data_IF_260108181678
#
_entry.id   IF_260108181678
#
_cell.length_a   1.000
_cell.length_b   1.000
_cell.length_c   1.000
_cell.angle_alpha   90.00
_cell.angle_beta   90.00
_cell.angle_gamma   90.00
#
_symmetry.space_group_name_H-M   'P 1'
#
loop_
_entity.id
_entity.type
_entity.pdbx_description
1 polymer ?
#
# COMPACT_ATOMS: atom_id res chain seq x y z
N UNK A 1 1.11 -4.18 9.96
CA UNK A 1 0.17 -3.52 10.24
C UNK A 1 0.61 -2.61 10.06
N UNK A 2 -0.68 -1.35 10.33
CA UNK A 2 -0.57 0.50 10.14
C UNK A 2 -0.84 0.17 11.87
N UNK A 3 -0.13 1.07 12.56
CA UNK A 3 -0.27 0.95 13.83
C UNK A 3 -0.08 2.75 14.29
N UNK A 4 -1.28 3.11 14.92
CA UNK A 4 -1.52 4.75 15.27
C UNK A 4 -2.02 4.83 16.53
N UNK A 5 -1.44 5.96 17.34
CA UNK A 5 -1.71 6.53 18.43
C UNK A 5 -3.12 6.67 18.66
N UNK A 6 -4.05 6.59 19.28
CA UNK A 6 -5.36 6.66 19.63
C UNK A 6 -5.60 7.24 21.53
N UNK A 7 -6.87 8.07 21.47
CA UNK A 7 -6.88 9.08 22.79
C UNK A 7 -7.40 7.30 23.96
N UNK A 8 -8.11 6.39 23.14
CA UNK A 8 -8.34 5.46 23.86
C UNK A 8 -7.27 3.74 24.32
N UNK A 9 -6.36 4.07 23.46
CA UNK A 9 -5.51 3.21 23.14
C UNK A 9 -4.72 3.48 22.02
N UNK A 10 -4.69 2.16 21.27
CA UNK A 10 -4.20 2.40 18.92
C UNK A 10 -5.87 1.86 18.27
N UNK A 11 -5.14 2.79 17.13
CA UNK A 11 -5.66 2.43 16.44
C UNK A 11 -5.30 1.40 14.98
N UNK A 12 -5.86 0.25 14.72
CA UNK A 12 -4.78 -0.86 14.01
C UNK A 12 -5.24 -0.59 12.68
N UNK A 13 -4.59 -0.44 11.31
CA UNK A 13 -5.54 -0.73 10.24
C UNK A 13 -4.47 -1.57 9.53
N UNK A 14 -5.29 -3.03 9.01
CA UNK A 14 -4.37 -4.00 8.29
C UNK A 14 -3.76 -3.80 7.10
N UNK A 15 -2.48 -4.19 6.38
CA UNK A 15 -2.31 -3.96 5.42
C UNK A 15 -3.18 -4.64 4.13
N UNK A 16 -3.76 -5.39 4.66
CA UNK A 16 -5.06 -5.95 3.53
C UNK A 16 -6.22 -4.87 3.18
N UNK A 17 -6.54 -3.99 4.41
CA UNK A 17 -7.38 -2.45 4.43
C UNK A 17 -7.07 -1.34 3.60
N UNK A 18 -4.94 -1.26 3.88
CA UNK A 18 -4.44 -0.35 2.78
C UNK A 18 -4.15 -0.53 1.19
N UNK A 19 -4.44 -1.99 1.58
CA UNK A 19 -4.15 -2.10 -0.38
C UNK A 19 -6.06 -1.90 -0.78
N UNK A 20 -6.19 -2.34 -0.67
CA UNK A 20 -8.22 -2.34 -0.54
C UNK A 20 -8.33 -0.44 -0.83
N UNK A 21 -7.65 0.18 -0.04
CA UNK A 21 -7.52 1.87 -0.18
C UNK A 21 -6.84 2.17 -1.17
N UNK A 22 -5.70 1.33 -1.52
CA UNK A 22 -4.58 1.59 -2.66
C UNK A 22 -5.95 1.03 -4.05
N UNK A 23 -6.84 0.35 -4.37
CA UNK A 23 -7.59 -0.18 -5.45
C UNK A 23 -8.44 1.00 -5.44
N UNK A 24 -8.85 1.22 -3.96
CA UNK A 24 -10.24 2.01 -4.16
C UNK A 24 -9.51 3.47 -4.37
N UNK A 25 -8.69 4.02 -4.44
CA UNK A 25 -7.97 5.54 -5.09
C UNK A 25 -7.87 5.25 -6.28
N UNK A 26 -6.99 4.42 -7.10
CA UNK A 26 -7.12 4.05 -8.14
C UNK A 26 -8.27 3.69 -9.03
N UNK A 27 -9.26 3.43 -8.73
CA UNK A 27 -10.82 3.52 -9.53
C UNK A 27 -11.13 4.72 -9.26
N UNK A 28 -11.19 5.15 -8.65
CA UNK A 28 -11.38 6.94 -8.92
C UNK A 28 -10.87 7.74 -9.80
N UNK A 29 -9.51 7.42 -10.59
CA UNK A 29 -8.29 7.82 -11.67
C UNK A 29 -9.15 8.54 -12.88
N UNK A 30 -8.86 9.50 -13.49
CA UNK A 30 -9.69 9.95 -14.60
C UNK A 30 -9.62 8.63 -15.70
N UNK A 31 -10.36 8.40 -16.31
CA UNK A 31 -10.35 7.45 -17.68
C UNK A 31 -9.17 7.78 -18.54
N UNK A 32 -8.83 8.12 -18.93
CA UNK A 32 -7.63 8.35 -19.64
C UNK A 32 -6.56 8.33 -19.32
N UNK A 33 -6.56 7.72 -17.85
CA UNK A 33 -5.53 7.26 -17.14
C UNK A 33 -5.75 5.82 -16.64
N UNK A 34 -6.69 5.20 -17.39
CA UNK A 34 -7.10 3.88 -17.30
C UNK A 34 -6.82 2.92 -18.48
N UNK A 35 -6.03 2.35 -18.29
CA UNK A 35 -5.61 0.98 -19.85
C UNK A 35 -6.58 0.21 -19.87
N UNK A 36 -6.16 -0.76 -21.18
CA UNK A 36 -6.45 -2.09 -21.22
C UNK A 36 -6.26 -2.85 -20.31
N UNK A 37 -7.04 -3.50 -19.95
CA UNK A 37 -6.74 -4.76 -18.56
C UNK A 37 -7.21 -3.80 -17.38
N UNK A 38 -8.06 -3.01 -16.76
CA UNK A 38 -7.82 -2.03 -15.79
C UNK A 38 -8.28 -3.04 -14.68
N UNK A 39 -9.15 -4.04 -14.76
CA UNK A 39 -9.35 -4.84 -13.79
C UNK A 39 -8.14 -5.75 -13.47
N UNK A 40 -7.46 -5.95 -13.92
CA UNK A 40 -5.99 -7.04 -13.33
C UNK A 40 -4.92 -5.99 -13.04
N UNK A 41 -5.24 -4.78 -13.41
CA UNK A 41 -4.32 -3.58 -12.91
C UNK A 41 -4.83 -2.98 -11.06
N UNK A 42 -5.97 -3.08 -11.17
CA UNK A 42 -6.92 -2.95 -10.18
C UNK A 42 -6.85 -4.12 -8.98
N UNK A 43 -6.44 -5.27 -9.72
CA UNK A 43 -6.32 -6.29 -8.51
C UNK A 43 -4.66 -6.18 -7.98
N UNK A 44 -3.75 -5.90 -9.20
CA UNK A 44 -2.55 -5.68 -8.89
C UNK A 44 -2.19 -4.66 -7.26
N UNK A 45 -2.52 -3.55 -7.81
CA UNK A 45 -3.04 -2.43 -6.94
C UNK A 45 -3.61 -3.01 -5.45
N UNK A 46 -4.50 -4.10 -5.16
CA UNK A 46 -5.34 -3.90 -3.91
C UNK A 46 -4.25 -5.31 -3.44
N UNK A 47 -3.49 -5.82 -4.32
CA UNK A 47 -2.71 -7.03 -3.27
C UNK A 47 -1.26 -6.69 -3.50
N UNK A 48 -0.80 -5.55 -3.69
CA UNK A 48 0.73 -5.64 -3.69
C UNK A 48 1.41 -5.55 -2.25
N UNK A 49 0.63 -5.55 -1.40
CA UNK A 49 1.32 -6.00 -0.26
C UNK A 49 0.32 -6.89 0.86
N UNK A 50 -0.03 -7.54 0.25
CA UNK A 50 -0.87 -8.57 0.70
C UNK A 50 -0.02 -9.93 1.66
N UNK A 51 -0.58 -10.42 1.95
CA UNK A 51 -0.42 -12.16 2.08
C UNK A 51 1.42 -12.38 3.51
N UNK A 52 1.05 -10.62 4.44
CA UNK A 52 1.92 -10.75 5.37
C UNK A 52 1.81 -11.42 6.45
N UNK A 53 2.90 -12.35 6.91
CA UNK A 53 2.93 -13.49 8.02
C UNK A 53 2.13 -13.29 8.79
N UNK A 54 1.17 -14.42 9.42
CA UNK A 54 0.55 -14.69 10.18
C UNK A 54 0.99 -14.39 11.42
N UNK A 55 -0.23 -14.72 12.79
CA UNK A 55 0.52 -13.53 14.39
C UNK A 55 1.59 -15.25 14.59
N UNK A 56 1.56 -16.43 14.10
CA UNK A 56 2.43 -17.53 14.23
C UNK A 56 3.69 -17.72 13.76
N UNK A 57 3.99 -16.67 12.98
CA UNK A 57 5.39 -16.42 11.80
C UNK A 57 6.07 -15.20 11.74
N UNK A 58 5.02 -14.04 12.29
CA UNK A 58 5.50 -13.00 12.60
C UNK A 58 5.60 -12.40 14.19
N UNK A 59 6.33 -11.39 14.94
CA UNK A 59 5.90 -10.80 15.85
C UNK A 59 5.38 -9.48 15.74
N UNK A 60 4.14 -9.09 15.99
CA UNK A 60 3.33 -8.12 16.01
C UNK A 60 3.89 -6.99 17.41
N UNK A 61 4.67 -7.53 17.76
CA UNK A 61 4.75 -6.56 19.24
C UNK A 61 6.18 -6.23 19.21
N UNK A 62 6.69 -4.81 20.17
CA UNK A 62 7.75 -4.44 20.55
C UNK A 62 8.36 -5.45 21.54
N UNK A 63 9.52 -4.93 21.91
CA UNK A 63 10.06 -5.65 23.33
C UNK A 63 9.71 -5.22 24.26
N UNK A 64 8.46 -3.81 24.41
CA UNK A 64 7.92 -3.69 25.66
C UNK A 64 6.57 -3.82 25.34
N UNK A 65 6.26 -4.99 24.50
CA UNK A 65 4.44 -5.25 24.09
C UNK A 65 3.57 -4.17 23.44
N UNK A 66 3.94 -3.05 22.83
CA UNK A 66 3.41 -2.52 22.54
C UNK A 66 2.84 -3.02 20.94
N UNK A 67 1.54 -2.81 20.28
CA UNK A 67 1.43 -2.98 18.91
C UNK A 67 2.78 -2.22 18.03
N UNK A 68 3.37 -3.17 16.73
CA UNK A 68 4.11 -2.87 16.28
C UNK A 68 3.83 -2.45 14.77
N UNK A 69 3.96 -0.95 14.26
CA UNK A 69 3.91 -0.49 12.79
C UNK A 69 4.93 -1.36 12.38
N UNK A 70 4.35 -1.25 11.06
CA UNK A 70 5.18 -1.94 10.00
C UNK A 70 6.29 -0.93 9.66
N UNK A 71 6.34 0.51 9.59
CA UNK A 71 8.07 0.94 9.67
C UNK A 71 8.79 0.52 10.57
N UNK A 72 8.29 -0.15 11.76
CA UNK A 72 9.11 -0.39 12.86
C UNK A 72 10.18 -1.31 12.28
N UNK A 73 11.31 -1.80 12.78
CA UNK A 73 12.56 -2.45 11.94
C UNK A 73 12.13 -3.94 12.56
N UNK A 74 11.39 -4.35 12.11
CA UNK A 74 11.52 -6.25 12.32
C UNK A 74 10.89 -7.58 11.03
N UNK A 75 11.98 -7.04 9.98
CA UNK A 75 12.05 -8.52 9.07
C UNK A 75 13.17 -9.15 9.94
N UNK A 76 13.47 -10.37 10.30
CA UNK A 76 14.77 -10.96 9.44
C UNK A 76 14.74 -10.95 8.06
N UNK A 77 15.92 -10.95 7.26
CA UNK A 77 16.15 -10.84 5.80
C UNK A 77 15.14 -12.60 5.29
N UNK A 78 15.47 -13.09 6.02
CA UNK A 78 14.52 -14.55 5.71
C UNK A 78 13.03 -14.45 5.38
N UNK A 79 12.78 -13.58 6.83
CA UNK A 79 11.17 -13.36 6.69
C UNK A 79 10.69 -12.12 5.35
N UNK A 80 11.92 -11.44 5.61
CA UNK A 80 11.61 -10.64 4.33
C UNK A 80 11.03 -11.10 2.86
N UNK A 81 12.03 -11.94 2.62
CA UNK A 81 12.04 -13.05 1.79
C UNK A 81 10.96 -13.80 1.45
N UNK A 82 10.37 -14.70 2.32
CA UNK A 82 9.45 -15.48 2.81
C UNK A 82 8.05 -14.72 2.09
N UNK A 83 8.01 -13.37 2.77
CA UNK A 83 6.79 -12.43 2.46
C UNK A 83 6.25 -11.97 0.69
N UNK A 84 7.72 -11.71 0.33
CA UNK A 84 8.07 -11.50 -1.20
C UNK A 84 7.68 -12.56 -2.00
N UNK A 85 8.22 -13.75 -1.37
CA UNK A 85 7.92 -15.31 -2.50
C UNK A 85 6.58 -15.38 -2.40
N UNK A 86 5.61 -15.39 -1.12
CA UNK A 86 4.03 -15.64 -1.19
C UNK A 86 3.50 -14.74 -1.68
N UNK A 87 4.04 -13.23 -1.75
CA UNK A 87 3.07 -12.36 -2.44
C UNK A 87 3.11 -12.15 -4.29
N UNK A 88 4.52 -12.54 -4.17
CA UNK A 88 4.58 -13.48 -6.21
C UNK A 88 4.03 -14.16 -6.49
N UNK A 89 3.97 -15.57 -5.75
CA UNK A 89 3.44 -16.71 -6.27
C UNK A 89 2.01 -16.27 -6.40
N UNK A 90 1.40 -15.72 -5.07
CA UNK A 90 -0.37 -15.63 -5.32
C UNK A 90 -0.53 -14.12 -6.47
N UNK A 91 0.25 -13.77 -6.61
CA UNK A 91 0.44 -12.65 -7.76
C UNK A 91 0.21 -13.65 -9.21
N UNK A 92 0.89 -14.72 -9.83
CA UNK A 92 1.54 -15.38 -10.99
C UNK A 92 0.14 -16.25 -10.81
N UNK A 93 -0.53 -16.81 -9.69
CA UNK A 93 -1.75 -17.42 -9.41
C UNK A 93 -2.95 -16.33 -10.39
N UNK A 94 -3.02 -15.15 -10.09
CA UNK A 94 -4.20 -14.73 -10.57
C UNK A 94 -3.88 -14.43 -12.30
N UNK A 95 -2.91 -13.44 -12.75
CA UNK A 95 -2.69 -13.22 -14.32
C UNK A 95 -0.92 -12.93 -14.40
N UNK A 96 -0.39 -12.87 -15.66
CA UNK A 96 0.52 -12.49 -15.77
C UNK A 96 0.94 -10.81 -15.58
N UNK A 97 -0.17 -9.97 -15.94
CA UNK A 97 0.05 -8.48 -15.59
C UNK A 97 0.19 -8.55 -14.11
N UNK A 98 -0.62 -8.69 -13.40
CA UNK A 98 -1.04 -8.93 -11.87
C UNK A 98 0.56 -9.18 -11.24
N UNK A 99 0.98 -10.26 -11.76
CA UNK A 99 2.52 -10.66 -11.34
C UNK A 99 3.54 -9.75 -11.78
N UNK A 100 3.31 -9.08 -13.42
CA UNK A 100 4.17 -8.41 -14.00
C UNK A 100 4.72 -6.67 -12.59
N UNK A 101 3.11 -6.44 -12.51
CA UNK A 101 3.29 -5.04 -11.47
C UNK A 101 3.60 -5.23 -9.84
N UNK A 102 3.18 -6.45 -9.68
CA UNK A 102 3.44 -6.81 -8.16
C UNK A 102 4.99 -7.18 -8.06
N UNK A 103 5.68 -7.88 -9.06
CA UNK A 103 6.92 -7.69 -9.11
C UNK A 103 7.79 -6.77 -8.98
N UNK A 104 7.35 -5.54 -9.84
CA UNK A 104 7.75 -4.16 -9.81
C UNK A 104 7.78 -4.00 -8.40
N UNK A 105 6.43 -4.10 -7.75
CA UNK A 105 6.74 -3.35 -6.41
C UNK A 105 7.42 -3.97 -5.61
N UNK A 106 8.08 -5.54 -5.45
CA UNK A 106 8.84 -6.10 -4.71
C UNK A 106 10.10 -6.04 -4.79
N UNK A 107 10.55 -5.26 -6.28
CA UNK A 107 11.80 -4.78 -6.37
C UNK A 107 12.03 -3.47 -6.04
N UNK A 108 11.23 -2.61 -6.54
CA UNK A 108 11.45 -1.58 -5.59
C UNK A 108 11.58 -1.62 -4.02
N UNK A 109 10.81 -2.30 -3.43
CA UNK A 109 10.77 -2.54 -2.02
C UNK A 109 12.31 -3.11 -1.03
N UNK A 110 12.55 -4.49 -1.91
CA UNK A 110 13.54 -5.23 -1.81
C UNK A 110 15.00 -4.59 -2.38
N UNK A 111 15.07 -3.46 -2.67
CA UNK A 111 16.37 -3.35 -3.60
C UNK A 111 17.44 -2.94 -2.49
N UNK A 112 17.70 -2.53 -1.51
CA UNK A 112 18.13 -2.30 -0.29
C UNK A 112 18.63 -3.63 0.38
N UNK A 113 17.75 -4.35 0.47
CA UNK A 113 18.12 -5.74 0.74
C UNK A 113 18.82 -6.86 0.08
N UNK A 114 18.59 -6.75 -1.23
CA UNK A 114 18.84 -7.59 -2.01
C UNK A 114 20.61 -7.14 -2.28
N UNK A 115 21.20 -6.22 -2.04
CA UNK A 115 22.21 -5.68 -2.20
C UNK A 115 22.91 -6.29 -1.09
N UNK A 116 22.64 -6.83 0.53
CA UNK A 116 22.78 -7.22 1.51
C UNK A 116 22.59 -8.57 1.80
N UNK A 117 21.61 -9.08 1.29
CA UNK A 117 21.15 -10.56 0.99
C UNK A 117 21.10 -11.19 -0.15
N UNK A 118 21.64 -11.96 -0.43
CA UNK A 118 21.91 -12.85 -2.04
C UNK A 118 20.74 -13.56 -2.49
N UNK A 119 19.40 -14.13 -1.37
CA UNK A 119 18.77 -15.13 -1.58
C UNK A 119 17.77 -14.32 -2.19
N UNK A 120 17.81 -12.91 -1.67
CA UNK A 120 16.60 -11.53 -2.13
C UNK A 120 16.94 -10.93 -3.42
N UNK A 121 18.36 -11.10 -3.78
CA UNK A 121 18.82 -10.83 -5.05
C UNK A 121 18.61 -11.92 -6.29
N UNK A 122 18.78 -13.11 -6.04
CA UNK A 122 18.62 -14.14 -6.74
C UNK A 122 16.86 -13.82 -7.32
N UNK A 123 15.48 -13.56 -5.81
CA UNK A 123 14.56 -13.67 -6.35
C UNK A 123 14.16 -12.45 -7.23
N UNK A 124 14.97 -11.29 -7.08
CA UNK A 124 14.40 -10.45 -7.60
C UNK A 124 15.06 -10.23 -8.79
N UNK A 125 16.24 -10.95 -9.24
CA UNK A 125 16.56 -11.63 -10.50
C UNK A 125 15.60 -12.70 -11.20
N UNK A 126 15.08 -13.58 -10.58
CA UNK A 126 14.04 -14.15 -11.24
C UNK A 126 12.75 -14.04 -11.83
N UNK A 127 12.47 -12.76 -10.87
CA UNK A 127 10.94 -11.85 -11.37
C UNK A 127 11.23 -11.41 -12.54
N UNK A 128 12.40 -10.26 -12.93
CA UNK A 128 13.25 -9.63 -13.83
C UNK A 128 13.02 -10.69 -15.11
N UNK A 129 13.46 -11.93 -14.63
CA UNK A 129 13.93 -12.89 -16.31
C UNK A 129 12.50 -12.86 -16.65
N UNK A 130 11.33 -12.91 -16.08
CA UNK A 130 9.97 -12.94 -16.87
C UNK A 130 9.26 -11.61 -17.16
N UNK A 131 9.82 -10.63 -16.69
CA UNK A 131 9.31 -9.61 -17.21
C UNK A 131 9.50 -9.21 -18.71
N UNK A 132 10.03 -9.19 -19.22
CA UNK A 132 10.06 -9.42 -20.91
C UNK A 132 8.91 -10.14 -21.99
N UNK A 133 8.61 -11.68 -21.22
CA UNK A 133 7.98 -12.04 -21.67
C UNK A 133 6.02 -11.84 -21.37
N UNK A 134 6.00 -11.50 -19.96
CA UNK A 134 4.96 -10.62 -19.11
C UNK A 134 4.61 -9.35 -20.36
N UNK A 135 5.44 -8.18 -20.59
CA UNK A 135 5.25 -7.54 -21.41
C UNK A 135 4.77 -7.60 -22.58
N UNK A 136 5.07 -8.59 -23.31
CA UNK A 136 4.90 -9.39 -24.77
C UNK A 136 3.60 -9.92 -25.01
N UNK A 137 2.94 -10.75 -23.66
CA UNK A 137 2.36 -11.32 -23.85
C UNK A 137 0.69 -9.82 -23.69
N UNK A 138 1.32 -8.87 -22.99
CA UNK A 138 -0.19 -8.39 -23.28
C UNK A 138 0.38 -7.18 -23.84
N UNK A 139 1.58 -7.22 -25.36
CA UNK A 139 1.55 -6.50 -26.03
C UNK A 139 1.90 -4.79 -25.02
N UNK A 140 2.54 -5.15 -23.89
CA UNK A 140 2.79 -3.44 -23.01
C UNK A 140 4.66 -3.47 -23.97
N UNK A 141 4.91 -1.66 -24.11
CA UNK A 141 5.72 -1.35 -24.07
C UNK A 141 7.05 -1.25 -22.76
N UNK A 142 8.19 -1.04 -22.59
CA UNK A 142 8.63 -0.87 -21.08
C UNK A 142 7.73 0.48 -20.54
N UNK A 143 7.59 1.45 -21.38
CA UNK A 143 6.76 3.08 -20.98
C UNK A 143 5.45 2.43 -20.46
N UNK A 144 4.80 1.60 -20.70
CA UNK A 144 3.61 1.32 -20.86
C UNK A 144 3.51 0.54 -19.40
N UNK A 145 4.56 -0.57 -18.90
CA UNK A 145 4.82 -0.75 -17.59
C UNK A 145 5.15 0.00 -16.60
N UNK A 146 5.82 0.78 -16.79
CA UNK A 146 6.69 2.01 -16.23
C UNK A 146 4.86 3.19 -15.45
N UNK A 147 4.25 3.33 -16.65
CA UNK A 147 2.60 4.07 -16.29
C UNK A 147 2.12 3.19 -15.08
N UNK A 148 2.05 1.82 -16.01
CA UNK A 148 0.84 1.22 -14.92
C UNK A 148 1.66 1.17 -13.44
N UNK A 149 2.88 0.68 -13.59
CA UNK A 149 3.21 1.31 -12.14
C UNK A 149 3.57 2.38 -10.92
N UNK A 150 4.02 3.82 -12.18
CA UNK A 150 3.13 4.81 -11.90
C UNK A 150 2.22 5.10 -11.10
N UNK A 151 0.90 4.50 -11.50
CA UNK A 151 -0.39 4.33 -10.88
C UNK A 151 -0.44 3.87 -9.93
N UNK A 152 0.10 2.54 -9.78
CA UNK A 152 -0.12 1.54 -8.82
C UNK A 152 1.15 2.51 -6.97
N UNK A 153 1.95 3.17 -7.61
CA UNK A 153 3.25 3.64 -6.66
C UNK A 153 2.52 5.27 -5.78
N UNK A 154 1.39 5.59 -6.73
CA UNK A 154 0.64 7.01 -6.56
C UNK A 154 -0.55 6.58 -5.37
N UNK A 155 -1.04 5.06 -5.99
CA UNK A 155 -2.04 4.70 -4.84
C UNK A 155 -1.58 4.25 -3.49
N UNK A 156 -0.75 3.10 -3.58
CA UNK A 156 -0.13 2.87 -2.19
C UNK A 156 0.41 4.00 -1.62
N UNK A 157 1.31 4.85 -1.85
CA UNK A 157 1.81 6.08 -1.21
C UNK A 157 0.42 6.84 -0.83
N UNK A 158 -0.55 7.05 -1.55
CA UNK A 158 -1.49 7.85 -1.02
C UNK A 158 -2.63 7.37 -0.07
N UNK A 159 -2.74 5.92 0.05
CA UNK A 159 -2.84 5.27 0.60
C UNK A 159 -2.34 5.00 2.39
N UNK A 160 -1.28 4.71 2.44
CA UNK A 160 -0.18 5.20 3.27
C UNK A 160 -0.53 6.37 4.18
N UNK A 161 -0.52 7.28 3.40
CA UNK A 161 -0.64 8.56 4.28
C UNK A 161 -2.34 8.92 4.39
N UNK A 162 -3.33 8.42 3.96
CA UNK A 162 -4.62 8.34 5.05
C UNK A 162 -4.78 7.82 5.64
N UNK A 163 -4.14 6.45 5.58
CA UNK A 163 -3.90 5.32 6.67
C UNK A 163 -3.03 6.09 8.24
N UNK A 164 -2.18 6.54 7.66
CA UNK A 164 -1.07 6.88 9.04
C UNK A 164 -1.68 8.08 9.51
N UNK A 165 -2.73 9.20 8.97
CA UNK A 165 -3.54 10.40 9.28
C UNK A 165 -2.51 11.42 9.05
N UNK A 166 -1.03 11.31 7.96
CA UNK A 166 0.11 12.42 7.78
C UNK A 166 -0.07 13.46 7.83
N UNK A 167 -1.31 13.48 6.74
CA UNK A 167 -1.62 14.92 6.37
C UNK A 167 -1.46 16.07 7.08
N UNK A 168 -0.31 17.34 6.51
CA UNK A 168 -0.18 17.86 7.28
C UNK A 168 -1.57 19.01 7.58
N UNK A 169 -1.68 19.65 8.71
CA UNK A 169 -2.32 21.11 9.66
C UNK A 169 -2.50 21.89 8.36
N UNK A 170 -2.88 23.06 8.12
CA UNK A 170 -3.09 23.40 7.74
C UNK A 170 -2.14 24.48 6.57
N UNK A 171 -2.54 24.20 5.13
CA UNK A 171 -1.92 24.72 4.07
C UNK A 171 -0.36 24.13 3.46
N UNK A 172 0.15 23.41 4.18
CA UNK A 172 1.66 22.48 4.21
C UNK A 172 0.91 21.26 3.30
N UNK A 173 1.98 21.34 2.05
CA UNK A 173 1.95 19.84 1.24
C UNK A 173 2.87 18.81 1.73
N UNK A 174 2.10 17.81 1.77
CA UNK A 174 3.17 16.49 1.66
C UNK A 174 3.04 16.20 0.72
N UNK A 175 4.32 15.78 -0.10
CA UNK A 175 4.59 14.79 -1.18
C UNK A 175 4.08 13.12 -1.11
N UNK A 176 3.37 13.02 -2.73
CA UNK A 176 2.67 11.07 -2.32
C UNK A 176 3.79 10.64 -3.35
N UNK A 177 4.40 11.19 -4.42
CA UNK A 177 5.67 10.90 -5.29
C UNK A 177 5.81 11.57 -6.58
N UNK A 178 6.19 11.61 -7.47
CA UNK A 178 6.53 11.75 -8.69
C UNK A 178 6.78 10.59 -9.42
N UNK A 179 5.73 10.28 -10.26
CA UNK A 179 5.32 9.47 -10.91
C UNK A 179 4.33 9.19 -12.41
N UNK A 180 2.93 9.37 -12.10
CA UNK A 180 1.87 9.81 -12.99
C UNK A 180 1.71 11.26 -13.88
N UNK A 181 2.49 10.77 -15.32
CA UNK A 181 2.76 11.91 -16.35
C UNK A 181 4.15 12.53 -16.00
N UNK A 182 4.76 11.93 -15.11
CA UNK A 182 5.90 12.70 -14.24
C UNK A 182 5.80 13.87 -14.23
N UNK A 183 4.86 13.78 -13.22
CA UNK A 183 4.32 15.04 -12.13
C UNK A 183 4.02 14.53 -11.08
N UNK A 184 4.72 15.76 -9.66
CA UNK A 184 4.81 15.87 -8.60
C UNK A 184 3.55 15.51 -7.76
N UNK A 185 3.27 15.23 -7.46
CA UNK A 185 1.78 15.04 -6.61
C UNK A 185 2.05 15.41 -5.15
N UNK A 186 1.24 16.07 -4.50
CA UNK A 186 0.57 16.29 -2.96
C UNK A 186 -0.46 15.88 -2.38
N UNK A 187 -0.74 16.02 -1.37
CA UNK A 187 -1.56 15.82 -0.29
C UNK A 187 -1.72 17.17 0.28
N UNK A 188 -2.54 17.55 0.65
CA UNK A 188 -3.03 18.48 1.75
C UNK A 188 -3.91 18.36 2.00
N UNK A 189 -4.37 19.82 3.07
CA UNK A 189 -5.49 20.39 3.50
C UNK A 189 -5.88 21.65 3.13
N UNK A 190 -7.11 22.11 2.10
CA UNK A 190 -7.26 23.68 1.70
C UNK A 190 -7.47 24.56 3.10
N UNK A 191 -8.02 25.74 2.39
CA UNK A 191 -7.88 26.73 3.47
C UNK A 191 -9.53 26.55 4.46
N UNK A 192 -10.02 25.37 3.68
CA UNK A 192 -11.74 24.90 4.58
C UNK A 192 -11.60 23.37 4.71
N UNK A 193 -9.87 23.30 5.42
CA UNK A 193 -9.64 22.04 6.47
C UNK A 193 -10.00 20.69 5.21
N UNK A 194 -10.79 21.18 3.91
CA UNK A 194 -10.55 19.49 3.17
C UNK A 194 -9.32 19.06 2.36
N UNK A 195 -9.58 17.98 2.56
CA UNK A 195 -8.37 17.14 1.82
C UNK A 195 -8.58 17.10 0.65
N UNK A 196 -7.46 17.29 -0.63
CA UNK A 196 -7.14 17.74 -1.71
C UNK A 196 -5.78 16.94 -2.26
N UNK A 197 -5.68 16.59 -3.47
CA UNK A 197 -4.69 16.51 -4.06
C UNK A 197 -4.49 17.32 -5.52
N UNK A 198 -3.16 18.05 -5.53
CA UNK A 198 -2.93 18.80 -6.65
C UNK A 198 -1.45 17.73 -7.16
N UNK A 199 -1.58 18.03 -8.52
CA UNK A 199 -2.50 18.26 -9.28
C UNK A 199 -3.20 17.00 -8.83
N UNK A 200 -4.20 17.53 -9.45
CA UNK A 200 -5.94 16.03 -9.24
C UNK A 200 -6.32 15.39 -10.19
N UNK A 201 -5.71 14.01 -10.43
CA UNK A 201 -5.77 13.44 -11.33
C UNK A 201 -7.07 12.31 -11.20
N UNK A 202 -8.47 12.68 -10.45
CA UNK A 202 -9.37 12.04 -10.26
C UNK A 202 -10.67 12.44 -10.95
N UNK A 203 -11.18 11.78 -11.69
CA UNK A 203 -12.33 11.99 -12.64
C UNK A 203 -13.22 13.03 -12.21
N UNK A 204 -13.91 12.88 -10.91
CA UNK A 204 -14.56 14.11 -10.43
C UNK A 204 -13.97 14.54 -9.41
N UNK A 205 -14.53 15.75 -9.30
CA UNK A 205 -14.52 16.60 -8.50
C UNK A 205 -14.29 16.26 -6.88
N UNK A 206 -14.78 16.13 -6.49
CA UNK A 206 -15.29 15.05 -5.43
C UNK A 206 -15.52 13.31 -5.34
N UNK A 207 -14.48 12.61 -4.32
CA UNK A 207 -14.13 11.03 -4.28
C UNK A 207 -14.72 11.18 -2.57
N UNK A 208 -14.92 9.69 -2.63
CA UNK A 208 -15.30 9.10 -0.83
C UNK A 208 -14.41 7.84 -0.96
N UNK A 209 -13.48 7.61 -0.10
CA UNK A 209 -12.90 6.62 0.06
C UNK A 209 -12.73 6.35 1.79
N UNK A 210 -13.10 5.34 1.86
CA UNK A 210 -12.88 4.42 3.48
C UNK A 210 -12.86 3.46 3.02
N UNK A 211 -12.27 3.05 4.58
CA UNK A 211 -11.19 2.10 5.21
C UNK A 211 -11.49 1.30 6.66
N UNK A 212 -11.44 0.03 6.71
CA UNK A 212 -11.93 -0.26 7.99
C UNK A 212 -10.61 -0.22 8.89
N UNK A 213 -10.72 0.27 10.15
CA UNK A 213 -9.92 -0.09 11.61
C UNK A 213 -10.24 -0.58 12.51
N UNK A 214 -9.45 -0.72 13.49
CA UNK A 214 -9.88 -1.31 14.90
C UNK A 214 -9.18 -0.71 15.78
N UNK A 215 -10.01 -0.11 16.99
CA UNK A 215 -9.38 0.60 18.07
C UNK A 215 -9.22 -0.43 19.55
N UNK A 216 -8.19 -0.52 19.88
CA UNK A 216 -7.56 -1.38 20.93
C UNK A 216 -6.90 -1.08 21.78
N UNK A 217 -8.47 -0.73 23.42
CA UNK A 217 -7.30 -0.06 24.31
C UNK A 217 -6.76 -0.58 25.08
N UNK A 218 -6.37 -1.54 25.00
CA UNK A 218 -5.34 -2.45 25.60
C UNK A 218 -3.68 -2.00 25.01
N UNK A 219 -2.83 -1.06 26.12
CA UNK A 219 -1.60 -0.23 25.44
C UNK A 219 -0.73 -1.43 25.50
N UNK A 220 -0.62 -2.83 26.31
CA UNK A 220 0.40 -3.67 25.74
C UNK A 220 0.11 -4.98 26.01
N UNK A 221 0.75 -6.09 25.56
CA UNK A 221 0.52 -7.33 25.56
C UNK A 221 1.16 -8.13 25.67
N UNK A 222 0.95 -9.38 26.67
CA UNK A 222 2.01 -10.20 27.08
C UNK A 222 2.82 -11.28 25.85
N UNK A 223 1.74 -11.16 24.71
CA UNK A 223 2.61 -12.00 23.67
C UNK A 223 1.43 -11.90 22.02
N UNK A 224 1.94 -12.16 21.01
CA UNK A 224 1.15 -12.31 19.65
C UNK A 224 -0.55 -12.89 19.86
N UNK A 225 -0.90 -13.60 20.35
CA UNK A 225 -1.55 -14.26 20.63
C UNK A 225 -2.96 -13.40 21.34
N UNK A 226 -2.23 -12.67 22.79
CA UNK A 226 -3.33 -11.83 22.97
C UNK A 226 -3.87 -10.75 21.96
N UNK A 227 -2.81 -10.00 21.56
CA UNK A 227 -3.12 -9.48 20.52
C UNK A 227 -4.20 -9.24 19.40
N UNK A 228 -3.78 -10.96 18.78
CA UNK A 228 -4.62 -11.55 17.91
C UNK A 228 -6.00 -11.67 18.23
N UNK A 229 -6.40 -12.03 19.47
CA UNK A 229 -7.79 -12.47 19.99
C UNK A 229 -8.39 -10.61 20.52
N UNK A 230 -7.92 -9.92 21.23
CA UNK A 230 -8.17 -8.78 20.71
C UNK A 230 -8.94 -8.49 19.74
N UNK A 231 -7.87 -8.33 18.51
CA UNK A 231 -8.28 -7.84 17.25
C UNK A 231 -9.32 -8.67 16.94
N UNK A 232 -9.43 -9.78 16.54
CA UNK A 232 -10.72 -10.95 16.42
C UNK A 232 -11.84 -10.25 16.93
N UNK A 233 -11.91 -9.92 18.34
CA UNK A 233 -13.06 -9.78 19.49
C UNK A 233 -13.59 -7.81 19.39
N UNK A 234 -12.33 -7.47 19.32
CA UNK A 234 -12.61 -5.73 18.57
C UNK A 234 -13.87 -5.04 17.83
N UNK A 235 -14.85 -4.52 17.66
CA UNK A 235 -15.52 -4.03 17.30
C UNK A 235 -14.34 -3.14 15.51
N UNK A 236 -15.18 -3.59 14.79
CA UNK A 236 -14.55 -2.76 13.22
C UNK A 236 -15.46 -1.62 12.70
N UNK A 237 -14.68 -0.75 12.97
CA UNK A 237 -14.76 0.48 12.28
C UNK A 237 -15.30 0.98 11.20
N UNK A 238 -15.15 2.57 10.32
CA UNK A 238 -14.94 2.71 9.37
C UNK A 238 -14.68 4.22 9.03
N UNK A 239 -13.42 4.79 8.44
CA UNK A 239 -13.30 5.75 8.45
C UNK A 239 -13.31 6.20 6.93
N UNK A 240 -13.96 7.67 7.22
CA UNK A 240 -15.00 7.89 5.66
C UNK A 240 -14.10 8.78 5.53
N UNK A 241 -13.24 8.98 4.51
CA UNK A 241 -12.00 9.96 3.83
C UNK A 241 -12.43 10.79 3.01
N UNK A 242 -12.92 12.02 2.48
CA UNK A 242 -14.02 12.92 1.73
C UNK A 242 -12.21 14.34 0.81
N UNK A 243 -12.67 14.02 -0.31
CA UNK A 243 -11.28 14.27 -1.00
C UNK A 243 -11.90 15.32 -1.79
N UNK A 244 -11.41 16.62 -2.14
CA UNK A 244 -12.03 17.28 -3.31
C UNK A 244 -11.13 18.35 -4.07
N UNK A 245 -11.45 18.49 -5.31
CA UNK A 245 -10.63 19.39 -6.17
C UNK A 245 -10.71 20.74 -5.53
N UNK A 246 -9.26 21.90 -5.45
CA UNK A 246 -9.40 22.77 -5.29
C UNK A 246 -9.83 23.48 -6.38
N UNK A 247 -11.23 24.62 -5.94
CA UNK A 247 -12.06 25.06 -7.08
C UNK A 247 -10.19 26.29 -7.30
N UNK A 248 -9.47 26.75 -8.46
CA UNK A 248 -8.51 27.20 -8.87
C UNK A 248 -9.09 29.02 -8.84
#
# INVERSE_FOLDING_TARGET
MIVKHHSEGWEIISHYAHGLLAGKIASQLSKDLMPEHWVDVLTAIVEHDDHLLNFEEQDYLTKNGTPKDFTMESNKNREALEHAQRVYANAMQKSQLVALLVGRHLEFLNEDLAEDFKPMEQFLEDIDALRAQQRKLYGLLKKDEDNLYDIMLFSDRCSLILCQDKIPEVGRKLEINNTIRNKTYFIHRDNTEKITVEPWPFENDKIKLDFEYRIIPQATFKNNQELKKLLDDVEIGLHLKILKKTNG
#
